data_IF_092263811064
#
_entry.id   IF_092263811064
#
_cell.length_a   1.000
_cell.length_b   1.000
_cell.length_c   1.000
_cell.angle_alpha   90.00
_cell.angle_beta   90.00
_cell.angle_gamma   90.00
#
_symmetry.space_group_name_H-M   'P 1'
#
loop_
_entity.id
_entity.type
_entity.pdbx_description
1 polymer ?
#
# COMPACT_ATOMS: atom_id res chain seq x y z
N UNK A 1 9.43 -15.82 -12.85
CA UNK A 1 9.25 -14.52 -12.64
C UNK A 1 9.27 -14.28 -11.03
N UNK A 2 10.23 -13.38 -10.31
CA UNK A 2 9.80 -12.78 -9.25
C UNK A 2 8.81 -12.55 -9.13
N UNK A 3 7.75 -12.10 -8.17
CA UNK A 3 6.62 -11.52 -8.04
C UNK A 3 6.81 -10.48 -7.17
N UNK A 4 6.91 -9.25 -8.29
CA UNK A 4 7.18 -7.63 -8.41
C UNK A 4 5.64 -7.01 -7.86
N UNK A 5 5.56 -6.12 -6.37
CA UNK A 5 4.46 -5.55 -6.05
C UNK A 5 4.57 -4.00 -6.26
N UNK A 6 3.92 -3.14 -6.84
CA UNK A 6 4.42 -1.75 -6.13
C UNK A 6 3.52 -1.25 -5.37
N UNK A 7 4.21 -0.20 -4.93
CA UNK A 7 3.51 1.03 -3.94
C UNK A 7 3.40 2.26 -4.53
N UNK A 8 2.56 2.84 -4.13
CA UNK A 8 2.35 4.50 -4.53
C UNK A 8 1.55 5.24 -3.08
N UNK A 9 1.95 5.91 -3.17
CA UNK A 9 1.59 7.19 -1.81
C UNK A 9 0.92 8.30 -2.56
N UNK A 10 -0.18 8.76 -2.60
CA UNK A 10 -1.04 9.75 -3.11
C UNK A 10 -0.75 11.13 -2.83
N UNK A 11 -0.50 11.35 -1.68
CA UNK A 11 -0.29 12.68 -1.22
C UNK A 11 -1.42 13.53 -1.39
N UNK A 12 -1.13 14.52 -1.99
CA UNK A 12 -2.00 16.04 -2.62
C UNK A 12 -2.36 15.85 -4.14
N UNK A 13 -1.78 14.59 -5.11
CA UNK A 13 -1.53 14.48 -6.39
C UNK A 13 -3.49 14.40 -6.62
N UNK A 14 -3.21 14.92 -8.26
CA UNK A 14 -4.82 14.55 -8.78
C UNK A 14 -4.83 13.22 -9.09
N UNK A 15 -6.43 12.77 -9.28
CA UNK A 15 -7.27 11.06 -9.16
C UNK A 15 -6.53 11.52 -11.02
N UNK A 16 -6.48 11.85 -11.74
CA UNK A 16 -6.02 11.64 -13.12
C UNK A 16 -4.32 11.33 -13.08
N UNK A 17 -3.64 12.03 -12.03
CA UNK A 17 -2.16 11.82 -12.03
C UNK A 17 -1.85 10.23 -11.78
N UNK A 18 -2.12 9.71 -10.37
CA UNK A 18 -2.67 8.79 -10.13
C UNK A 18 -2.83 7.39 -11.08
N UNK A 19 -4.02 7.91 -11.58
CA UNK A 19 -4.33 6.71 -12.87
C UNK A 19 -3.12 6.79 -13.74
N UNK A 20 -2.76 7.86 -13.87
CA UNK A 20 -1.34 8.02 -15.14
C UNK A 20 -0.05 6.99 -14.83
N UNK A 21 0.25 7.49 -13.42
CA UNK A 21 1.29 6.99 -13.32
C UNK A 21 1.05 5.19 -12.73
N UNK A 22 -0.48 4.82 -12.48
CA UNK A 22 -0.35 3.10 -11.92
C UNK A 22 -0.52 3.09 -13.77
N UNK A 23 -0.64 3.30 -14.68
CA UNK A 23 -0.80 2.92 -16.38
C UNK A 23 0.46 2.51 -16.41
N UNK A 24 1.23 3.96 -16.40
CA UNK A 24 2.62 3.52 -16.94
C UNK A 24 3.32 2.15 -16.39
N UNK A 25 3.11 1.47 -15.02
CA UNK A 25 3.58 0.69 -14.60
C UNK A 25 2.95 -0.68 -14.72
N UNK A 26 2.06 -0.56 -16.02
CA UNK A 26 0.79 -1.41 -16.16
C UNK A 26 -0.01 -1.53 -15.17
N UNK A 27 -0.54 -1.42 -13.59
CA UNK A 27 -0.74 -1.69 -12.73
C UNK A 27 -2.38 -2.07 -13.53
N UNK A 28 -3.17 -2.59 -13.06
CA UNK A 28 -4.22 -3.14 -13.03
C UNK A 28 -5.21 -3.78 -11.84
N UNK A 29 -4.45 -3.65 -10.21
CA UNK A 29 -5.24 -3.67 -9.46
C UNK A 29 -4.57 -2.63 -8.65
N UNK A 30 -5.31 -1.90 -7.85
CA UNK A 30 -5.00 -1.09 -6.30
C UNK A 30 -5.23 -1.56 -5.52
N UNK A 31 -4.45 -1.89 -5.10
CA UNK A 31 -5.07 -2.36 -2.95
C UNK A 31 -4.82 -1.11 -1.98
N UNK A 32 -6.09 -1.04 -1.84
CA UNK A 32 -6.18 0.11 -0.72
C UNK A 32 -5.64 -0.05 0.34
N UNK A 33 -4.35 0.24 1.41
CA UNK A 33 -4.42 -0.30 2.54
C UNK A 33 -4.39 0.73 3.73
N UNK A 34 -4.94 1.99 3.44
CA UNK A 34 -5.39 2.66 4.12
C UNK A 34 -6.52 2.51 5.35
N UNK A 35 -5.91 2.64 6.94
CA UNK A 35 -6.77 2.20 7.50
C UNK A 35 -8.32 2.95 7.57
N UNK A 36 -8.06 4.28 6.63
CA UNK A 36 -9.03 4.85 6.76
C UNK A 36 -9.28 5.86 5.54
N UNK A 37 -9.65 5.06 4.54
CA UNK A 37 -9.71 5.79 3.16
C UNK A 37 -10.57 7.16 3.26
N UNK A 38 -10.50 7.78 3.77
CA UNK A 38 -11.41 8.92 4.03
C UNK A 38 -10.82 10.03 4.29
N UNK A 39 -10.88 11.64 3.13
CA UNK A 39 -10.15 12.91 3.54
C UNK A 39 -11.39 13.93 3.02
N UNK A 40 -11.18 15.00 3.91
CA UNK A 40 -12.35 15.87 3.49
C UNK A 40 -11.19 17.17 2.38
N UNK A 41 -10.14 17.07 2.57
CA UNK A 41 -9.33 18.09 1.74
C UNK A 41 -9.04 17.24 0.32
N UNK A 42 -8.42 16.18 0.30
CA UNK A 42 -8.81 15.31 -1.09
C UNK A 42 -9.89 14.42 -0.75
N UNK A 43 -11.12 14.91 -1.58
CA UNK A 43 -11.91 13.90 -1.53
C UNK A 43 -12.29 13.01 -2.87
N UNK A 44 -11.19 13.11 -3.54
CA UNK A 44 -10.83 12.21 -4.90
C UNK A 44 -10.25 11.09 -4.55
N UNK A 45 -9.69 10.83 -2.90
CA UNK A 45 -9.08 9.47 -2.46
C UNK A 45 -9.89 8.84 -1.85
N UNK A 46 -11.08 9.98 -1.39
CA UNK A 46 -11.96 9.04 -0.67
C UNK A 46 -12.30 7.90 -1.44
N UNK A 47 -12.70 6.19 -0.66
CA UNK A 47 -13.04 5.27 -1.52
C UNK A 47 -14.25 5.04 -2.01
N UNK A 48 -15.11 5.00 -2.17
CA UNK A 48 -15.85 5.53 -3.24
C UNK A 48 -15.33 6.38 -4.37
N UNK A 49 -14.84 7.70 -4.56
CA UNK A 49 -14.81 8.23 -4.92
C UNK A 49 -13.29 7.73 -6.27
N UNK A 50 -12.48 7.65 -5.16
CA UNK A 50 -11.64 6.87 -5.87
C UNK A 50 -11.70 5.19 -6.69
N UNK A 51 -12.54 4.74 -6.07
CA UNK A 51 -12.74 3.39 -6.91
C UNK A 51 -13.12 3.74 -8.06
N UNK A 52 -13.83 4.72 -8.04
CA UNK A 52 -15.35 4.97 -9.70
C UNK A 52 -13.84 5.43 -10.56
N UNK A 53 -13.16 6.21 -10.16
CA UNK A 53 -12.34 7.02 -10.82
C UNK A 53 -11.01 5.83 -11.60
N UNK A 54 -10.38 4.54 -10.89
CA UNK A 54 -9.94 3.29 -11.21
C UNK A 54 -10.55 3.03 -12.36
N UNK A 55 -12.07 2.64 -11.82
CA UNK A 55 -12.81 2.22 -12.82
C UNK A 55 -12.70 2.75 -14.17
N UNK A 56 -13.18 3.49 -14.15
CA UNK A 56 -12.66 4.58 -15.49
C UNK A 56 -11.42 4.77 -16.12
N UNK A 57 -10.72 4.11 -15.45
CA UNK A 57 -9.27 3.85 -15.95
C UNK A 57 -9.18 2.26 -16.43
N UNK A 58 -10.10 1.84 -16.14
CA UNK A 58 -9.71 0.10 -16.05
C UNK A 58 -9.06 -0.65 -15.08
N UNK A 59 -8.63 0.05 -14.06
CA UNK A 59 -7.95 -0.46 -12.81
C UNK A 59 -8.91 -0.57 -11.49
N UNK A 60 -8.29 -2.01 -11.10
CA UNK A 60 -9.19 -2.68 -10.08
C UNK A 60 -9.14 -2.12 -9.10
N UNK A 61 -10.23 -2.22 -7.97
CA UNK A 61 -10.16 -1.36 -6.90
C UNK A 61 -10.05 -2.68 -5.92
N UNK A 62 -9.18 -2.75 -4.63
CA UNK A 62 -9.43 -3.70 -3.95
C UNK A 62 -9.00 -3.16 -1.85
N UNK A 63 -9.84 -3.05 -1.41
CA UNK A 63 -9.58 -2.11 0.02
C UNK A 63 -9.29 -3.54 0.97
N UNK A 64 -7.88 -3.38 1.66
CA UNK A 64 -7.34 -4.23 3.10
C UNK A 64 -6.67 -3.18 3.83
N UNK A 65 -7.50 -2.24 4.09
CA UNK A 65 -6.88 -1.59 5.06
C UNK A 65 -7.57 -1.75 6.63
N UNK A 66 -8.22 -2.77 6.75
CA UNK A 66 -8.30 -3.42 7.65
C UNK A 66 -7.06 -4.13 8.02
N UNK A 67 -6.59 -5.59 7.20
CA UNK A 67 -5.91 -6.14 7.66
C UNK A 67 -4.87 -5.37 7.54
N UNK A 68 -4.33 -4.68 6.77
CA UNK A 68 -2.58 -4.29 6.49
C UNK A 68 -2.69 -2.44 6.38
N UNK A 69 -3.51 -1.97 7.17
CA UNK A 69 -3.71 -0.60 7.61
C UNK A 69 -2.18 -0.38 9.07
N UNK A 70 -1.83 0.74 8.81
CA UNK A 70 -1.04 1.28 9.64
C UNK A 70 -1.28 1.88 10.93
N UNK A 71 -3.17 1.78 11.46
CA UNK A 71 -3.40 2.17 12.61
C UNK A 71 -4.65 1.28 13.28
N UNK A 72 -3.40 0.65 14.17
CA UNK A 72 -4.43 -0.56 15.02
C UNK A 72 -5.64 0.13 15.66
N UNK A 73 -6.47 -0.61 16.06
CA UNK A 73 -7.65 -0.66 16.77
C UNK A 73 -7.89 -1.29 18.04
N UNK A 74 -6.53 -1.91 18.34
CA UNK A 74 -6.15 -2.59 19.73
C UNK A 74 -5.00 -1.88 20.14
N UNK A 75 -5.37 -0.91 21.68
CA UNK A 75 -4.19 -0.72 22.12
C UNK A 75 -2.91 -1.55 22.60
N UNK A 76 -3.05 -2.69 22.55
CA UNK A 76 -1.99 -3.71 22.60
C UNK A 76 -0.89 -3.97 21.72
N UNK A 77 -1.34 -3.24 20.32
CA UNK A 77 -0.92 -2.99 19.01
C UNK A 77 -0.22 -1.20 18.86
N UNK A 78 -0.03 -1.37 20.37
CA UNK A 78 0.56 0.34 20.52
C UNK A 78 2.09 0.05 21.10
N UNK A 79 2.71 0.95 21.14
CA UNK A 79 3.72 1.28 21.33
C UNK A 79 3.37 2.15 23.23
N UNK A 80 4.40 2.07 23.87
CA UNK A 80 3.55 3.17 25.16
C UNK A 80 4.08 4.81 24.93
N UNK A 81 4.32 4.88 23.50
CA UNK A 81 4.41 6.87 23.29
C UNK A 81 3.01 6.75 22.44
N UNK A 82 1.94 5.50 22.34
CA UNK A 82 0.80 5.32 21.29
C UNK A 82 1.15 5.19 20.07
N UNK A 83 2.45 5.49 19.79
CA UNK A 83 2.63 5.22 18.03
C UNK A 83 1.95 3.82 18.06
N UNK A 84 1.85 2.99 16.69
CA UNK A 84 1.20 1.97 16.09
C UNK A 84 2.86 1.02 16.53
N UNK A 85 2.39 -0.62 17.16
CA UNK A 85 3.20 -0.71 17.00
C UNK A 85 3.96 -2.08 15.82
N UNK A 86 4.59 -1.39 14.47
CA UNK A 86 4.61 -2.45 13.45
C UNK A 86 5.28 -4.28 13.58
N UNK A 87 6.13 -4.14 14.59
CA UNK A 87 6.55 -5.35 15.10
C UNK A 87 5.09 -6.25 15.50
N UNK A 88 4.61 -6.10 16.23
CA UNK A 88 3.69 -6.47 16.92
C UNK A 88 2.35 -7.11 15.89
N UNK A 89 2.11 -5.81 14.51
CA UNK A 89 0.81 -6.20 14.23
C UNK A 89 1.31 -6.93 13.00
N UNK A 90 2.49 -7.25 12.35
CA UNK A 90 3.37 -8.44 11.73
C UNK A 90 2.93 -9.28 12.06
N UNK A 91 2.96 -10.03 13.44
CA UNK A 91 2.17 -11.04 13.54
C UNK A 91 0.81 -11.58 14.12
N UNK A 92 -0.03 -11.14 13.77
CA UNK A 92 -1.42 -10.91 13.80
C UNK A 92 -2.05 -11.52 13.30
N UNK A 93 -2.61 -12.73 13.73
CA UNK A 93 -3.75 -13.29 12.42
C UNK A 93 -3.99 -12.45 11.25
N UNK A 94 -4.55 -11.30 11.54
CA UNK A 94 -5.12 -10.57 10.70
C UNK A 94 -4.52 -10.14 10.01
N UNK A 95 -3.11 -9.50 9.96
CA UNK A 95 -2.60 -8.83 9.09
C UNK A 95 -1.62 -10.16 8.42
N UNK A 96 -1.56 -11.39 8.72
CA UNK A 96 -0.81 -12.18 8.35
C UNK A 96 -2.22 -12.66 6.85
N UNK A 97 -3.17 -12.90 7.10
CA UNK A 97 -4.72 -12.85 6.18
C UNK A 97 -4.59 -12.36 5.25
N UNK A 98 -4.69 -10.70 5.65
CA UNK A 98 -4.34 -9.63 4.22
C UNK A 98 -3.26 -10.04 3.49
N UNK A 99 -2.18 -9.92 4.16
CA UNK A 99 -0.35 -10.46 3.37
C UNK A 99 -1.04 -11.56 2.93
N UNK A 100 -1.13 -12.85 3.04
CA UNK A 100 -1.85 -14.11 1.98
C UNK A 100 -2.30 -13.29 0.70
N UNK A 101 -3.95 -12.51 1.07
CA UNK A 101 -4.27 -12.24 -0.16
C UNK A 101 -3.97 -11.32 -0.46
N UNK A 102 -3.36 -10.12 -0.77
CA UNK A 102 -2.66 -9.14 -1.00
C UNK A 102 -1.30 -10.29 -2.19
N UNK A 103 -0.70 -11.29 -1.78
CA UNK A 103 0.49 -12.27 -2.46
C UNK A 103 -0.60 -12.61 -3.36
N UNK A 104 -1.60 -13.72 -3.18
CA UNK A 104 -2.46 -14.11 -4.05
C UNK A 104 -2.65 -13.13 -5.36
N UNK A 105 -3.63 -12.10 -4.84
CA UNK A 105 -3.52 -11.39 -6.23
C UNK A 105 -2.33 -10.92 -6.87
N UNK A 106 -1.24 -10.58 -6.27
CA UNK A 106 -0.07 -10.24 -7.14
C UNK A 106 0.51 -11.49 -7.78
N UNK A 107 -0.04 -12.45 -7.44
CA UNK A 107 0.47 -13.54 -8.15
C UNK A 107 -0.06 -13.36 -9.70
N UNK A 108 -1.26 -13.23 -9.88
CA UNK A 108 -2.26 -13.03 -10.82
C UNK A 108 -2.27 -12.04 -12.32
N UNK A 109 -1.56 -10.83 -11.25
CA UNK A 109 -1.86 -9.60 -11.85
C UNK A 109 -0.86 -8.61 -11.66
N UNK A 110 -0.83 -7.31 -11.97
CA UNK A 110 0.17 -6.70 -11.75
C UNK A 110 -0.81 -5.41 -10.66
N UNK A 111 0.00 -5.63 -9.44
CA UNK A 111 -0.35 -4.76 -8.09
C UNK A 111 -0.25 -4.33 -7.95
N UNK A 112 -0.39 -2.58 -7.40
CA UNK A 112 -0.02 -1.95 -6.03
C UNK A 112 -0.45 -1.41 -5.03
N UNK A 113 0.12 -1.51 -3.74
CA UNK A 113 -0.80 -1.31 -2.48
C UNK A 113 -0.06 0.45 -2.33
N UNK A 114 -1.52 1.16 -2.09
CA UNK A 114 -1.65 2.75 -1.73
C UNK A 114 -1.74 3.04 -0.70
N UNK A 115 -0.94 4.49 -0.15
CA UNK A 115 -0.94 4.76 1.36
C UNK A 115 -1.20 6.42 0.79
N UNK A 116 -1.09 6.93 2.23
CA UNK A 116 -1.58 8.33 1.73
C UNK A 116 -0.43 9.14 1.99
N UNK A 117 0.83 8.87 2.23
CA UNK A 117 1.96 9.71 2.48
C UNK A 117 2.92 9.33 1.02
N UNK A 118 3.29 10.49 0.77
CA UNK A 118 3.94 10.58 -0.59
C UNK A 118 5.56 10.15 -0.32
N UNK A 119 6.62 9.88 0.89
CA UNK A 119 7.62 9.39 0.99
C UNK A 119 7.39 8.01 1.63
N UNK A 120 7.94 6.74 0.95
CA UNK A 120 7.39 5.43 1.57
C UNK A 120 8.19 4.86 2.44
N UNK A 121 9.08 5.75 3.06
CA UNK A 121 9.93 5.45 4.66
C UNK A 121 9.32 6.64 5.48
N UNK A 122 8.25 6.79 5.42
CA UNK A 122 7.46 7.76 6.59
C UNK A 122 6.27 7.08 6.74
N UNK A 123 5.69 6.04 6.18
CA UNK A 123 4.63 5.60 5.89
C UNK A 123 4.79 3.80 6.48
N UNK A 124 3.49 3.39 6.93
CA UNK A 124 3.06 2.06 7.01
C UNK A 124 3.33 1.11 5.95
N UNK A 125 3.32 1.31 4.54
CA UNK A 125 3.65 0.47 3.44
C UNK A 125 5.07 0.37 3.41
N UNK A 126 6.23 0.99 3.78
CA UNK A 126 7.28 0.65 4.36
C UNK A 126 7.40 0.11 5.78
N UNK A 127 7.20 0.60 6.32
CA UNK A 127 7.21 0.28 7.93
C UNK A 127 6.99 -1.45 8.84
N UNK A 128 5.97 -1.88 7.82
CA UNK A 128 4.67 -2.76 8.18
C UNK A 128 4.86 -3.31 6.89
N UNK A 129 4.39 -2.60 5.61
CA UNK A 129 3.74 -4.30 4.02
C UNK A 129 5.03 -4.48 3.86
N UNK A 130 6.31 -3.62 3.61
CA UNK A 130 7.62 -3.93 2.47
C UNK A 130 8.21 -4.39 3.10
N UNK A 131 8.46 -4.85 4.55
CA UNK A 131 9.62 -5.41 5.05
C UNK A 131 8.82 -7.06 4.65
N UNK A 132 7.63 -7.34 5.15
CA UNK A 132 6.88 -8.49 5.12
C UNK A 132 6.75 -8.90 3.74
N UNK A 133 6.52 -8.43 2.71
CA UNK A 133 6.82 -9.11 1.81
C UNK A 133 8.26 -9.60 1.22
N UNK A 134 9.58 -8.47 1.19
CA UNK A 134 10.68 -9.05 1.12
C UNK A 134 11.37 -9.91 1.66
N UNK A 135 10.66 -10.21 3.08
CA UNK A 135 10.72 -11.42 4.18
C UNK A 135 10.35 -12.51 3.47
N UNK A 136 9.61 -12.50 2.66
CA UNK A 136 9.12 -13.72 1.83
C UNK A 136 9.31 -13.84 0.20
N UNK A 137 10.62 -13.22 -0.15
CA UNK A 137 11.52 -12.95 -1.34
C UNK A 137 10.80 -12.30 -2.83
N UNK A 138 9.52 -11.48 -2.09
CA UNK A 138 8.50 -10.55 -3.00
C UNK A 138 9.01 -9.29 -3.40
N UNK A 139 9.83 -8.99 -4.14
CA UNK A 139 10.27 -7.70 -4.92
C UNK A 139 9.25 -6.45 -4.51
N UNK A 140 9.25 -5.34 -4.03
CA UNK A 140 8.75 -4.05 -4.00
C UNK A 140 9.23 -3.36 -4.40
N UNK A 141 8.84 -2.51 -5.32
CA UNK A 141 9.27 -0.91 -6.07
C UNK A 141 8.18 0.04 -5.61
N UNK A 142 8.54 1.57 -5.50
CA UNK A 142 7.67 2.39 -5.10
C UNK A 142 7.70 3.43 -6.04
N UNK A 143 6.40 3.59 -6.69
CA UNK A 143 6.25 4.58 -7.40
C UNK A 143 6.49 5.57 -6.97
N UNK A 144 7.34 6.59 -7.30
CA UNK A 144 7.24 8.17 -7.56
C UNK A 144 6.71 9.07 -7.72
N UNK A 145 6.44 10.21 -7.53
CA UNK A 145 5.61 11.20 -8.45
C UNK A 145 6.10 11.58 -9.22
N UNK A 146 7.16 11.86 -9.97
CA UNK A 146 7.78 11.80 -11.61
C UNK A 146 7.49 10.09 -12.23
N UNK A 147 6.84 9.53 -11.43
CA UNK A 147 6.52 7.90 -12.18
C UNK A 147 8.46 7.40 -12.30
N UNK A 148 9.18 7.14 -11.55
CA UNK A 148 10.38 6.86 -11.19
C UNK A 148 10.37 5.56 -10.22
N UNK A 149 10.87 4.60 -10.41
CA UNK A 149 10.99 3.52 -9.55
C UNK A 149 12.14 3.46 -8.65
N UNK A 150 11.34 3.75 -7.04
CA UNK A 150 12.44 3.80 -5.55
C UNK A 150 12.45 2.01 -5.36
N UNK A 151 13.71 1.19 -6.17
CA UNK A 151 13.74 0.16 -5.26
C UNK A 151 14.46 0.24 -4.28
N UNK A 152 14.15 -0.73 -3.08
CA UNK A 152 14.96 -0.81 -1.94
C UNK A 152 15.85 -1.78 -2.24
N UNK A 153 17.29 -1.46 -1.75
CA UNK A 153 18.79 -2.12 -1.43
C UNK A 153 18.51 -3.58 -0.71
N UNK A 154 18.18 -4.48 -1.43
CA UNK A 154 18.12 -6.09 -0.46
C UNK A 154 19.13 -5.59 0.58
N UNK A 155 18.69 -6.23 1.32
CA UNK A 155 19.43 -6.18 2.96
C UNK A 155 19.91 -5.20 3.62
N UNK A 156 19.22 -4.18 3.75
CA UNK A 156 18.98 -3.28 5.06
C UNK A 156 17.55 -3.55 6.03
N UNK A 157 18.14 -5.20 6.18
CA UNK A 157 17.40 -5.10 8.07
C UNK A 157 18.24 -4.10 9.09
N UNK A 158 17.22 -3.45 9.54
CA UNK A 158 17.59 -2.61 10.62
C UNK A 158 18.09 -3.54 11.95
#
# INVERSE_FOLDING_TARGET
MATTIYTIGHSNMGAEALNALLRQHAVSLLVDVRSAPYSRLWPQFNQATLRDSLGGAGIEYLFLGRELGGRPDDDRLRNPNGTPNYDAMARTPLYLQGLAQLIEVAASRPTAILCSESDPHHCHRYKLVTPTLEARGIQVQHILSDGSLLQEAQGKLF
#
